data_IF_741356343220
#
_entry.id   IF_741356343220
#
_cell.length_a   1.000
_cell.length_b   1.000
_cell.length_c   1.000
_cell.angle_alpha   90.00
_cell.angle_beta   90.00
_cell.angle_gamma   90.00
#
_symmetry.space_group_name_H-M   'P 1'
#
loop_
_entity.id
_entity.type
_entity.pdbx_description
1 polymer ?
#
# COMPACT_ATOMS: atom_id res chain seq x y z
N UNK A 1 85.13 -51.97 26.34
CA UNK A 1 84.17 -52.41 26.53
C UNK A 1 83.48 -51.43 26.01
N UNK A 2 82.34 -51.56 25.79
CA UNK A 2 81.36 -50.64 24.09
C UNK A 2 80.54 -49.45 25.22
N UNK A 3 81.28 -47.99 24.35
CA UNK A 3 80.46 -46.99 24.46
C UNK A 3 79.63 -46.64 23.66
N UNK A 4 77.98 -46.24 24.17
CA UNK A 4 77.51 -45.81 22.72
C UNK A 4 77.40 -44.78 23.00
N UNK A 5 77.59 -44.16 21.52
CA UNK A 5 77.37 -42.73 21.35
C UNK A 5 75.69 -42.35 21.14
N UNK A 6 75.61 -41.23 21.54
CA UNK A 6 74.33 -41.00 21.44
C UNK A 6 74.49 -39.71 20.61
N UNK A 7 73.47 -39.38 19.59
CA UNK A 7 73.36 -38.74 19.01
C UNK A 7 72.03 -37.39 19.23
N UNK A 8 72.08 -36.31 18.70
CA UNK A 8 71.36 -35.26 19.17
C UNK A 8 70.02 -35.45 18.36
N UNK A 9 68.80 -35.60 18.41
CA UNK A 9 67.72 -35.43 17.65
C UNK A 9 67.42 -33.63 17.26
N UNK A 10 67.58 -33.12 16.45
CA UNK A 10 67.12 -31.91 15.72
C UNK A 10 65.49 -31.60 15.71
N UNK A 11 64.61 -30.76 16.12
CA UNK A 11 63.48 -30.49 16.13
C UNK A 11 63.05 -29.56 15.17
N UNK A 12 62.80 -29.55 13.96
CA UNK A 12 62.64 -29.01 13.26
C UNK A 12 60.84 -28.54 13.96
N UNK A 13 61.13 -26.99 14.02
CA UNK A 13 59.81 -25.86 14.44
C UNK A 13 58.99 -25.73 12.61
N UNK A 14 57.90 -26.27 12.49
CA UNK A 14 57.12 -26.53 11.11
C UNK A 14 56.09 -25.22 11.45
N UNK A 15 56.52 -23.89 11.07
CA UNK A 15 55.51 -22.48 11.22
C UNK A 15 54.70 -22.84 9.99
N UNK A 16 53.62 -22.98 10.25
CA UNK A 16 52.11 -23.42 9.81
C UNK A 16 51.43 -22.00 9.93
N UNK A 17 51.45 -21.10 8.17
CA UNK A 17 51.06 -19.97 8.03
C UNK A 17 50.08 -20.31 7.51
N UNK A 18 49.01 -19.17 8.65
CA UNK A 18 47.87 -19.31 8.73
C UNK A 18 47.41 -18.15 7.15
N UNK A 19 47.18 -19.20 5.57
CA UNK A 19 46.80 -18.40 4.98
C UNK A 19 45.57 -17.65 5.43
N UNK A 20 44.86 -16.67 5.47
CA UNK A 20 43.48 -16.26 5.46
C UNK A 20 42.89 -15.92 4.48
N UNK A 21 42.13 -17.34 3.62
CA UNK A 21 41.97 -17.41 3.20
C UNK A 21 40.65 -15.67 2.21
N UNK A 22 40.72 -14.35 1.49
CA UNK A 22 40.09 -13.89 1.42
C UNK A 22 39.52 -14.17 0.65
N UNK A 23 37.71 -14.73 1.25
CA UNK A 23 37.03 -14.59 0.43
C UNK A 23 36.80 -13.89 -0.70
N UNK A 24 36.98 -14.21 -2.08
CA UNK A 24 36.15 -13.02 -2.78
C UNK A 24 34.32 -13.00 -2.72
N UNK A 25 34.20 -11.62 -2.72
CA UNK A 25 32.99 -11.49 -2.14
C UNK A 25 32.29 -12.55 -3.51
N UNK A 26 31.05 -13.12 -3.10
CA UNK A 26 30.31 -13.85 -3.83
C UNK A 26 29.78 -12.73 -5.15
N UNK A 27 29.59 -13.43 -6.22
CA UNK A 27 29.48 -12.74 -7.13
C UNK A 27 27.68 -12.84 -7.26
N UNK A 28 27.42 -11.62 -6.98
CA UNK A 28 25.92 -11.24 -7.01
C UNK A 28 25.48 -12.04 -7.86
N UNK A 29 24.47 -13.01 -7.88
CA UNK A 29 23.79 -13.41 -9.16
C UNK A 29 22.98 -12.14 -9.54
N UNK A 30 23.51 -12.35 -11.01
CA UNK A 30 22.07 -11.10 -11.93
C UNK A 30 21.30 -11.58 -11.77
N UNK A 31 20.42 -10.34 -10.94
CA UNK A 31 19.30 -10.88 -11.25
C UNK A 31 18.13 -10.36 -12.23
N UNK A 32 17.24 -11.11 -12.33
CA UNK A 32 16.75 -10.88 -13.72
C UNK A 32 15.83 -9.75 -13.88
N UNK A 33 15.38 -8.94 -12.71
CA UNK A 33 14.48 -7.59 -12.86
C UNK A 33 14.80 -7.23 -11.29
N UNK A 34 14.83 -5.64 -11.13
CA UNK A 34 14.50 -4.84 -9.72
C UNK A 34 13.80 -5.92 -9.08
N UNK A 35 12.76 -6.53 -9.50
CA UNK A 35 11.52 -7.22 -7.97
C UNK A 35 12.43 -8.38 -7.93
N UNK A 36 12.71 -9.22 -8.73
CA UNK A 36 13.61 -10.22 -8.70
C UNK A 36 14.74 -10.24 -7.54
N UNK A 37 15.71 -9.01 -7.79
CA UNK A 37 16.45 -8.59 -6.63
C UNK A 37 15.85 -8.39 -5.61
N UNK A 38 15.04 -7.48 -5.38
CA UNK A 38 14.20 -7.16 -4.18
C UNK A 38 14.07 -8.13 -3.20
N UNK A 39 13.04 -9.18 -3.75
CA UNK A 39 12.56 -10.47 -3.04
C UNK A 39 13.68 -11.67 -3.00
N UNK A 40 15.25 -11.69 -3.62
CA UNK A 40 16.44 -11.96 -3.08
C UNK A 40 16.84 -11.41 -1.86
N UNK A 41 16.58 -10.49 -1.16
CA UNK A 41 16.70 -10.21 0.36
C UNK A 41 15.94 -10.81 1.56
N UNK A 42 16.78 -10.41 2.29
CA UNK A 42 15.58 -11.10 3.95
C UNK A 42 14.36 -10.01 3.91
N UNK A 43 14.01 -11.06 3.85
CA UNK A 43 12.60 -10.26 4.30
C UNK A 43 12.26 -10.17 5.86
N UNK A 44 11.16 -9.10 5.88
CA UNK A 44 10.93 -9.17 8.06
C UNK A 44 9.44 -10.25 7.96
N UNK A 45 10.14 -10.86 9.28
CA UNK A 45 8.82 -11.90 9.52
C UNK A 45 7.28 -10.99 9.67
N UNK A 46 6.02 -11.74 9.72
CA UNK A 46 5.19 -11.10 9.59
C UNK A 46 4.68 -10.83 10.53
N UNK A 47 5.12 -11.66 11.84
CA UNK A 47 4.71 -11.24 13.54
C UNK A 47 5.43 -9.83 13.73
N UNK A 48 6.16 -9.18 12.74
CA UNK A 48 7.32 -7.83 12.88
C UNK A 48 6.46 -7.10 12.38
N UNK A 49 6.01 -7.13 11.08
CA UNK A 49 5.35 -5.98 10.13
C UNK A 49 3.52 -5.77 10.25
N UNK A 50 3.20 -7.45 10.54
CA UNK A 50 1.41 -7.37 10.57
C UNK A 50 0.97 -6.82 12.03
N UNK A 51 0.34 -5.71 11.66
CA UNK A 51 -0.85 -5.40 12.69
C UNK A 51 -2.08 -6.51 12.84
N UNK A 52 -1.90 -7.29 13.49
CA UNK A 52 -2.96 -8.28 13.51
C UNK A 52 -3.81 -7.80 14.22
N UNK A 53 -5.41 -8.14 13.59
CA UNK A 53 -6.31 -7.82 14.80
C UNK A 53 -7.24 -6.25 13.99
N UNK A 54 -8.35 -5.88 14.73
CA UNK A 54 -9.10 -4.77 14.76
C UNK A 54 -7.79 -3.40 14.73
N UNK A 55 -8.23 -3.01 13.35
CA UNK A 55 -6.92 -1.39 13.47
C UNK A 55 -7.26 -0.80 15.03
N UNK A 56 -6.14 -0.43 15.45
CA UNK A 56 -6.24 0.15 16.68
C UNK A 56 -6.92 1.98 16.51
N UNK A 57 -7.93 1.91 17.90
CA UNK A 57 -8.19 3.46 17.87
C UNK A 57 -7.42 4.33 18.75
N UNK A 58 -6.56 4.11 18.87
CA UNK A 58 -5.65 5.04 19.99
C UNK A 58 -4.36 5.93 19.07
N UNK A 59 -4.01 5.34 17.42
CA UNK A 59 -3.09 5.13 16.83
C UNK A 59 -3.69 5.17 15.15
N UNK A 60 -3.80 6.02 14.23
CA UNK A 60 -4.40 5.95 13.00
C UNK A 60 -3.56 7.11 12.21
N UNK A 61 -3.83 6.94 11.12
CA UNK A 61 -3.60 8.19 9.75
C UNK A 61 -3.73 7.58 8.60
N UNK A 62 -3.19 8.12 7.73
CA UNK A 62 -3.51 8.29 6.19
C UNK A 62 -1.89 8.50 5.61
N UNK A 63 -1.54 8.42 4.34
CA UNK A 63 -0.85 8.86 3.83
C UNK A 63 -1.25 10.07 2.22
N UNK A 64 -0.44 11.06 2.38
CA UNK A 64 -0.72 12.37 1.32
C UNK A 64 0.48 12.58 0.48
N UNK A 65 0.17 12.75 -0.78
CA UNK A 65 -0.27 12.02 -1.36
C UNK A 65 -0.80 10.08 -1.14
N UNK A 66 -1.67 9.55 -2.13
CA UNK A 66 -1.93 8.13 -1.54
C UNK A 66 -0.59 7.72 -2.84
N UNK A 67 -0.40 7.88 -3.70
CA UNK A 67 1.11 7.46 -4.36
C UNK A 67 2.09 8.29 -4.87
N UNK A 68 2.84 7.94 -4.92
CA UNK A 68 4.48 8.42 -5.05
C UNK A 68 5.35 8.00 -6.15
N UNK A 69 6.05 8.45 -6.79
CA UNK A 69 7.11 7.98 -7.35
C UNK A 69 8.66 7.78 -6.73
N UNK A 70 9.22 7.09 -7.14
CA UNK A 70 10.97 6.98 -6.61
C UNK A 70 11.28 8.48 -6.21
N UNK A 71 11.94 8.40 -5.24
CA UNK A 71 12.55 10.05 -5.00
C UNK A 71 12.01 11.02 -4.31
N UNK A 72 10.47 10.66 -4.41
CA UNK A 72 9.43 11.77 -4.44
C UNK A 72 9.50 11.70 -2.39
N UNK A 73 8.43 12.21 -1.78
CA UNK A 73 8.55 12.49 -0.35
C UNK A 73 6.67 12.41 -0.52
N UNK A 74 6.37 11.26 0.34
CA UNK A 74 5.38 10.89 1.06
C UNK A 74 5.33 11.71 2.44
N UNK A 75 3.95 11.98 2.81
CA UNK A 75 3.90 12.87 3.96
C UNK A 75 3.02 11.55 4.70
N UNK A 76 2.71 11.77 6.09
CA UNK A 76 1.62 11.13 7.01
C UNK A 76 1.31 11.87 7.62
N UNK A 77 -0.34 11.68 8.12
CA UNK A 77 -0.87 12.56 8.73
C UNK A 77 -1.94 11.72 9.50
N UNK A 78 -1.15 11.99 11.13
CA UNK A 78 -1.27 10.74 11.82
C UNK A 78 -2.04 11.33 13.22
N UNK A 79 -3.01 10.90 13.87
CA UNK A 79 -3.25 11.32 15.00
C UNK A 79 -3.42 10.27 15.94
N UNK A 80 -2.88 10.46 17.44
CA UNK A 80 -2.78 9.85 18.36
C UNK A 80 -2.67 10.47 19.74
N UNK A 81 -2.78 9.83 20.84
CA UNK A 81 -2.39 10.64 22.10
C UNK A 81 -1.29 9.57 22.94
N UNK A 82 -0.63 9.20 21.86
CA UNK A 82 0.63 8.46 22.72
C UNK A 82 1.97 9.35 22.81
N UNK A 83 2.51 9.48 23.95
CA UNK A 83 3.70 10.18 24.54
C UNK A 83 4.89 9.88 23.32
N UNK A 84 5.12 8.47 22.82
CA UNK A 84 6.08 7.59 21.95
C UNK A 84 5.51 6.91 21.07
N UNK A 85 5.77 6.85 19.79
CA UNK A 85 5.33 6.08 18.71
C UNK A 85 6.64 6.16 17.80
N UNK A 86 6.28 5.07 16.79
CA UNK A 86 7.23 4.91 15.67
C UNK A 86 6.66 4.57 14.56
N UNK A 87 7.65 4.41 13.72
CA UNK A 87 7.10 4.67 11.91
C UNK A 87 7.56 3.92 11.20
N UNK A 88 7.71 2.68 11.15
CA UNK A 88 8.70 1.99 9.79
C UNK A 88 7.93 1.34 8.76
N UNK A 89 8.43 1.56 7.80
CA UNK A 89 7.97 1.64 6.32
C UNK A 89 8.72 0.36 5.76
N UNK A 90 7.25 -0.45 5.24
CA UNK A 90 7.48 -2.07 4.56
C UNK A 90 7.00 -1.90 3.43
N UNK A 91 7.61 -2.61 2.26
CA UNK A 91 7.35 -3.08 0.87
C UNK A 91 6.94 -4.23 1.24
N UNK A 92 5.15 -4.34 0.33
CA UNK A 92 5.00 -5.90 0.41
C UNK A 92 5.69 -6.33 -0.69
N UNK A 93 5.72 -8.14 -0.69
CA UNK A 93 6.48 -8.41 -1.63
C UNK A 93 5.96 -10.34 -1.24
N UNK A 94 7.26 -10.97 -1.69
CA UNK A 94 7.01 -12.58 -1.03
C UNK A 94 8.07 -12.77 -0.40
N UNK A 95 9.28 -12.42 -0.82
CA UNK A 95 10.45 -11.88 0.51
C UNK A 95 11.05 -14.12 1.09
N UNK A 96 10.67 -15.13 0.23
CA UNK A 96 11.28 -16.23 0.85
C UNK A 96 9.55 -16.59 1.63
N UNK A 97 8.30 -15.87 1.50
CA UNK A 97 7.56 -16.23 2.50
C UNK A 97 6.98 -15.19 3.51
N UNK A 98 7.77 -14.18 3.79
CA UNK A 98 7.88 -13.50 4.99
C UNK A 98 7.03 -12.28 4.39
N UNK A 99 6.59 -12.22 3.07
CA UNK A 99 5.43 -11.01 3.08
C UNK A 99 5.62 -9.53 3.31
N UNK A 100 6.89 -9.20 3.55
CA UNK A 100 7.39 -7.63 3.30
C UNK A 100 8.73 -7.46 3.85
N UNK A 101 9.41 -6.43 3.43
CA UNK A 101 10.40 -6.09 4.15
C UNK A 101 10.77 -4.54 4.29
N UNK A 102 11.20 -4.40 5.79
CA UNK A 102 11.63 -2.97 5.92
C UNK A 102 12.55 -2.19 5.04
N UNK A 103 11.68 -1.03 4.63
CA UNK A 103 12.25 -0.07 4.22
C UNK A 103 13.07 1.02 4.69
N UNK A 104 13.07 1.22 5.60
CA UNK A 104 13.18 2.47 6.50
C UNK A 104 13.05 2.62 7.70
N UNK A 105 12.20 3.71 7.91
CA UNK A 105 11.28 4.52 8.76
C UNK A 105 11.08 6.26 8.93
N UNK A 106 10.46 6.92 9.32
CA UNK A 106 10.27 8.18 9.32
C UNK A 106 9.79 8.65 10.74
N UNK A 107 10.62 9.94 10.32
CA UNK A 107 10.83 10.41 12.24
C UNK A 107 9.38 10.60 12.52
N UNK A 108 8.30 10.80 13.75
CA UNK A 108 7.30 11.31 13.77
C UNK A 108 7.38 12.70 14.89
N UNK A 109 6.40 13.59 13.90
CA UNK A 109 6.37 14.80 15.17
C UNK A 109 5.20 14.40 16.18
N UNK A 110 5.59 14.32 17.53
CA UNK A 110 4.20 14.28 18.64
C UNK A 110 3.51 15.09 19.04
N UNK A 111 3.92 16.29 18.99
CA UNK A 111 3.51 17.53 19.44
C UNK A 111 2.18 17.83 18.15
N UNK A 112 2.73 17.89 16.83
CA UNK A 112 1.45 18.06 15.53
C UNK A 112 0.22 16.52 15.99
N UNK A 113 1.30 15.09 16.11
CA UNK A 113 0.23 13.94 16.06
C UNK A 113 -0.76 13.98 17.08
N UNK A 114 -0.18 14.31 18.30
CA UNK A 114 -1.74 15.19 19.48
C UNK A 114 -2.37 15.81 19.53
N UNK A 115 -2.05 16.88 18.55
CA UNK A 115 -2.48 18.10 18.53
C UNK A 115 -4.02 18.07 16.79
N UNK A 116 -4.08 16.74 16.27
CA UNK A 116 -4.96 16.99 15.09
C UNK A 116 -6.54 17.20 15.22
N UNK A 117 -7.04 18.21 14.65
CA UNK A 117 -8.66 18.45 15.36
C UNK A 117 -9.48 17.15 14.50
N UNK A 118 -10.61 17.33 14.83
CA UNK A 118 -11.53 16.31 14.31
C UNK A 118 -11.06 16.63 12.83
N UNK A 119 -12.00 15.18 12.35
CA UNK A 119 -12.33 15.43 10.59
C UNK A 119 -13.74 15.92 10.32
N UNK A 120 -13.82 16.72 8.95
CA UNK A 120 -15.06 17.23 9.25
C UNK A 120 -16.13 15.75 8.48
N UNK A 121 -17.27 15.94 8.97
CA UNK A 121 -18.15 14.48 8.55
C UNK A 121 -19.38 15.44 8.33
N UNK A 122 -19.51 15.34 7.28
CA UNK A 122 -20.68 15.41 6.08
C UNK A 122 -22.04 14.40 6.15
N UNK A 123 -23.02 14.56 7.44
CA UNK A 123 -23.78 13.38 7.36
C UNK A 123 -25.20 13.49 6.18
N UNK A 124 -25.09 14.41 5.62
CA UNK A 124 -26.29 14.39 4.33
C UNK A 124 -25.01 13.60 3.15
N UNK A 125 -24.18 13.62 3.54
CA UNK A 125 -23.15 13.06 1.72
C UNK A 125 -22.30 11.71 2.72
N UNK A 126 -22.11 11.44 3.49
CA UNK A 126 -21.50 10.49 4.74
C UNK A 126 -20.27 10.54 4.60
N UNK A 127 -19.29 12.00 3.67
CA UNK A 127 -18.13 12.24 3.54
C UNK A 127 -17.77 12.08 5.06
N UNK A 128 -16.51 11.10 5.05
CA UNK A 128 -15.61 11.65 6.51
C UNK A 128 -14.19 12.34 5.88
N UNK A 129 -13.84 13.54 5.79
CA UNK A 129 -12.33 14.23 5.38
C UNK A 129 -11.85 14.81 6.27
N UNK A 130 -10.61 14.02 6.83
CA UNK A 130 -9.21 14.47 7.76
C UNK A 130 -7.85 15.64 6.84
N UNK A 131 -8.56 15.94 5.76
CA UNK A 131 -7.39 16.97 5.17
C UNK A 131 -6.72 18.25 6.09
N UNK A 132 -7.74 18.65 7.03
CA UNK A 132 -7.45 19.84 7.86
C UNK A 132 -6.66 19.05 8.87
N UNK A 133 -5.96 17.43 8.92
CA UNK A 133 -4.74 17.27 9.46
C UNK A 133 -3.36 18.08 8.63
N UNK A 134 -2.40 18.20 10.26
CA UNK A 134 -1.23 18.66 9.34
C UNK A 134 -0.20 16.97 9.98
N UNK A 135 0.91 17.77 8.78
CA UNK A 135 1.63 16.47 8.63
C UNK A 135 2.56 16.08 9.68
N UNK A 136 2.49 14.75 9.88
CA UNK A 136 3.01 14.42 11.61
C UNK A 136 4.58 13.87 10.98
N UNK A 137 5.08 13.39 9.73
CA UNK A 137 5.94 12.89 9.41
C UNK A 137 5.96 13.16 7.86
N UNK A 138 7.17 12.29 7.54
CA UNK A 138 7.41 12.26 6.52
C UNK A 138 8.55 11.57 5.64
N UNK A 139 8.06 11.06 4.61
CA UNK A 139 9.33 9.94 4.37
C UNK A 139 9.73 10.06 2.75
N UNK A 140 11.02 10.04 2.51
CA UNK A 140 11.64 10.41 1.35
C UNK A 140 12.08 9.25 0.66
N UNK A 141 11.31 8.51 -0.55
CA UNK A 141 11.37 7.34 -0.77
C UNK A 141 13.21 7.37 -1.79
N UNK A 142 13.84 6.37 -1.43
CA UNK A 142 15.29 6.17 -1.35
C UNK A 142 15.24 6.04 -2.98
N UNK A 143 15.97 6.53 -3.44
CA UNK A 143 16.51 6.41 -4.92
C UNK A 143 16.89 4.87 -5.55
N UNK A 144 16.74 3.98 -4.75
CA UNK A 144 17.19 2.45 -4.70
C UNK A 144 15.99 1.99 -4.64
N UNK A 145 14.70 2.20 -4.19
CA UNK A 145 13.57 1.98 -4.00
C UNK A 145 13.16 0.76 -5.32
N UNK A 146 12.53 -0.49 -5.07
CA UNK A 146 11.79 -0.69 -6.05
C UNK A 146 10.08 -0.88 -5.65
N UNK A 147 9.99 -0.44 -6.70
CA UNK A 147 8.04 0.07 -7.05
C UNK A 147 7.57 -1.27 -6.76
N UNK A 148 6.21 -0.79 -5.79
CA UNK A 148 5.45 -1.44 -4.90
C UNK A 148 4.35 -1.10 -4.02
N UNK A 149 3.25 -1.84 -3.66
CA UNK A 149 3.03 -1.33 -2.31
C UNK A 149 3.07 -1.50 -1.35
N UNK A 150 3.42 -0.57 -0.96
CA UNK A 150 3.87 -0.49 0.60
C UNK A 150 2.94 0.20 1.81
N UNK A 151 3.39 0.15 2.90
CA UNK A 151 2.95 0.92 4.20
C UNK A 151 4.15 1.44 5.24
N UNK A 152 3.53 2.31 5.72
CA UNK A 152 3.84 2.99 7.16
C UNK A 152 3.36 2.01 8.14
N UNK A 153 3.78 1.33 8.74
CA UNK A 153 3.37 0.42 10.31
C UNK A 153 3.50 1.56 11.46
N UNK A 154 2.36 1.96 11.97
CA UNK A 154 2.60 3.57 13.22
C UNK A 154 1.97 2.11 13.99
N UNK A 155 3.35 2.00 14.97
CA UNK A 155 2.96 1.46 16.36
C UNK A 155 3.57 2.37 17.90
N UNK A 156 2.81 2.26 18.68
CA UNK A 156 2.65 3.15 20.14
C UNK A 156 3.65 2.32 21.08
N UNK A 157 5.05 2.63 21.63
CA UNK A 157 5.94 2.41 22.36
C UNK A 157 5.95 3.33 23.58
N UNK A 158 4.69 3.87 24.17
CA UNK A 158 4.42 4.35 25.35
C UNK A 158 3.79 3.58 26.87
N UNK A 159 3.92 2.23 26.37
CA UNK A 159 3.25 0.91 27.42
C UNK A 159 2.24 0.55 26.63
N UNK A 160 1.94 0.83 25.39
CA UNK A 160 0.88 0.06 25.02
C UNK A 160 1.46 -0.89 23.44
N UNK A 161 0.91 -1.55 23.01
CA UNK A 161 1.37 -2.53 21.95
C UNK A 161 0.50 -1.79 20.36
N UNK A 162 -0.04 -1.31 20.92
CA UNK A 162 -1.45 -0.91 19.80
C UNK A 162 -0.64 -0.25 18.27
N UNK A 163 -1.03 -0.38 17.26
CA UNK A 163 -0.23 -0.28 15.77
C UNK A 163 -1.81 -0.50 14.77
N UNK A 164 -1.06 0.47 13.78
CA UNK A 164 -1.73 0.33 12.54
C UNK A 164 -0.72 0.36 11.70
N UNK A 165 -1.69 0.43 10.08
CA UNK A 165 -0.94 0.59 9.09
C UNK A 165 -1.40 1.29 8.11
N UNK A 166 -0.57 2.41 7.12
CA UNK A 166 -1.03 3.32 6.73
C UNK A 166 -0.72 3.16 5.13
N UNK A 167 -1.84 2.18 4.47
CA UNK A 167 -0.81 2.07 3.04
C UNK A 167 -0.85 3.41 1.76
N UNK A 168 0.19 2.61 0.68
CA UNK A 168 0.12 4.04 -0.40
C UNK A 168 0.78 3.06 -1.10
N UNK A 169 1.04 3.56 -2.41
CA UNK A 169 2.21 3.35 -3.11
C UNK A 169 3.29 4.07 -4.25
N UNK A 170 4.52 2.97 -4.13
CA UNK A 170 5.77 3.56 -4.69
C UNK A 170 5.65 2.87 -6.37
N UNK A 171 5.46 4.48 -6.82
CA UNK A 171 5.82 3.77 -8.65
C UNK A 171 7.30 4.31 -9.18
N UNK A 172 7.52 3.43 -10.22
CA UNK A 172 8.34 3.64 -11.12
C UNK A 172 7.80 4.32 -12.20
N UNK A 173 7.73 5.81 -12.60
CA UNK A 173 7.43 6.18 -13.49
C UNK A 173 8.15 6.20 -14.42
N UNK A 174 9.43 6.00 -14.84
CA UNK A 174 10.54 5.55 -15.61
C UNK A 174 10.93 4.30 -16.08
N UNK A 175 9.87 3.27 -15.31
CA UNK A 175 9.95 1.79 -15.80
C UNK A 175 9.22 1.65 -16.97
N UNK A 176 9.94 0.18 -17.69
CA UNK A 176 9.42 -0.58 -18.76
C UNK A 176 9.00 -1.88 -18.52
N UNK A 177 8.97 -2.44 -16.96
CA UNK A 177 8.46 -3.78 -16.67
C UNK A 177 7.61 -4.20 -17.51
N UNK A 178 7.77 -6.07 -17.75
CA UNK A 178 6.73 -6.61 -18.49
C UNK A 178 5.55 -6.58 -18.12
N UNK A 179 5.00 -6.07 -16.80
CA UNK A 179 3.79 -5.84 -15.93
C UNK A 179 3.68 -4.82 -15.54
N UNK A 180 2.67 -3.99 -15.34
CA UNK A 180 2.16 -3.04 -14.73
C UNK A 180 1.15 -3.78 -13.87
N UNK A 181 1.04 -3.40 -12.24
CA UNK A 181 0.06 -4.15 -11.77
C UNK A 181 -0.70 -2.94 -11.10
N UNK A 182 -2.04 -2.58 -11.38
CA UNK A 182 -2.71 -1.58 -10.66
C UNK A 182 -3.46 -2.26 -9.26
N UNK A 183 -3.07 -1.68 -8.65
CA UNK A 183 -4.47 -1.64 -7.27
C UNK A 183 -5.52 -0.80 -7.40
N UNK A 184 -6.55 -1.52 -6.52
CA UNK A 184 -7.80 -1.20 -6.33
C UNK A 184 -8.67 -0.22 -5.46
N UNK A 185 -7.96 0.86 -5.18
CA UNK A 185 -7.97 1.79 -4.12
C UNK A 185 -8.75 2.43 -4.14
N UNK A 186 -9.75 2.31 -5.41
CA UNK A 186 -10.95 2.71 -5.60
C UNK A 186 -12.06 2.09 -4.47
N UNK A 187 -11.84 1.24 -4.71
CA UNK A 187 -12.45 -0.13 -4.01
C UNK A 187 -12.49 -0.35 -2.77
N UNK A 188 -11.35 0.01 -2.33
CA UNK A 188 -10.82 -0.03 -0.57
C UNK A 188 -11.28 0.97 -0.60
N UNK A 189 -11.03 2.54 -0.69
CA UNK A 189 -12.49 3.29 -0.21
C UNK A 189 -13.74 3.50 -0.17
N UNK A 190 -14.13 2.73 -1.10
CA UNK A 190 -15.68 2.73 -1.15
C UNK A 190 -16.19 1.68 0.03
N UNK A 191 -15.12 0.53 0.38
CA UNK A 191 -15.69 0.02 1.69
C UNK A 191 -14.95 0.13 2.91
N UNK A 192 -13.94 0.98 2.97
CA UNK A 192 -13.37 1.85 3.98
C UNK A 192 -14.57 2.04 4.89
N UNK A 193 -14.67 2.07 6.14
CA UNK A 193 -15.67 2.50 7.22
C UNK A 193 -15.29 3.03 8.23
N UNK A 194 -14.73 3.83 8.00
CA UNK A 194 -13.47 4.14 9.17
C UNK A 194 -14.18 5.47 9.31
N UNK A 195 -14.19 6.22 10.66
CA UNK A 195 -15.07 7.58 10.79
C UNK A 195 -16.80 7.23 10.68
N UNK A 196 -17.16 5.70 10.67
CA UNK A 196 -18.75 5.77 10.69
C UNK A 196 -19.58 5.09 9.40
N UNK A 197 -18.87 5.51 8.40
CA UNK A 197 -19.32 5.98 6.60
C UNK A 197 -18.51 5.11 6.11
N UNK A 198 -19.23 4.46 4.95
CA UNK A 198 -18.55 3.54 3.74
C UNK A 198 -19.86 3.61 2.65
N UNK A 199 -19.84 3.16 1.37
CA UNK A 199 -20.35 3.28 0.24
C UNK A 199 -21.79 2.53 0.68
N UNK A 200 -21.59 1.82 1.62
CA UNK A 200 -22.61 0.36 2.14
C UNK A 200 -23.35 0.99 3.33
N UNK A 201 -22.06 1.47 4.55
CA UNK A 201 -23.02 1.73 5.83
C UNK A 201 -22.91 3.24 6.55
N UNK A 202 -23.86 3.53 6.68
CA UNK A 202 -23.92 5.18 7.34
C UNK A 202 -23.79 4.91 8.53
N UNK A 203 -23.92 5.65 10.12
CA UNK A 203 -23.88 6.08 11.46
C UNK A 203 -24.75 5.54 11.67
N UNK A 204 -25.73 5.55 11.53
CA UNK A 204 -27.01 5.51 11.97
C UNK A 204 -27.38 3.81 12.75
N UNK A 205 -26.71 3.10 11.68
CA UNK A 205 -27.24 1.88 11.82
C UNK A 205 -26.38 1.03 12.42
N UNK A 206 -25.09 1.16 12.62
CA UNK A 206 -24.32 -0.23 13.09
C UNK A 206 -24.31 -1.22 12.12
N UNK A 207 -24.52 -1.03 10.99
CA UNK A 207 -24.21 -2.34 10.36
C UNK A 207 -23.39 -2.61 9.48
N UNK A 208 -22.15 -3.75 9.86
CA UNK A 208 -21.14 -3.49 9.03
C UNK A 208 -21.31 -4.25 7.76
N UNK A 209 -22.37 -4.45 6.99
CA UNK A 209 -22.52 -5.26 6.39
C UNK A 209 -23.07 -5.01 5.02
N UNK A 210 -22.42 -5.38 4.52
CA UNK A 210 -22.68 -4.94 2.47
C UNK A 210 -23.87 -5.83 1.66
N UNK A 211 -24.34 -5.53 1.11
CA UNK A 211 -24.58 -6.44 -0.06
C UNK A 211 -26.47 -7.23 -0.34
N UNK A 212 -26.74 -6.62 1.09
CA UNK A 212 -28.57 -7.04 0.40
C UNK A 212 -29.37 -6.14 0.55
N UNK A 213 -29.21 -4.77 1.25
CA UNK A 213 -29.80 -3.55 1.27
C UNK A 213 -28.77 -2.50 1.70
N UNK A 214 -28.80 -1.25 0.64
CA UNK A 214 -28.22 -0.43 1.13
C UNK A 214 -28.52 0.52 2.45
N UNK A 215 -27.82 0.65 3.32
CA UNK A 215 -28.31 0.84 4.70
C UNK A 215 -28.47 2.64 3.93
N UNK A 216 -29.82 3.45 4.83
CA UNK A 216 -29.72 4.36 5.01
C UNK A 216 -29.22 5.23 5.43
N UNK A 217 -28.77 6.25 5.00
CA UNK A 217 -27.63 7.19 5.26
C UNK A 217 -25.69 6.61 4.91
N UNK A 218 -26.18 5.68 4.13
CA UNK A 218 -24.55 5.37 3.82
C UNK A 218 -24.13 6.70 3.02
N UNK A 219 -22.59 6.45 2.90
CA UNK A 219 -22.04 7.17 1.85
C UNK A 219 -22.48 7.84 0.80
N UNK A 220 -22.01 8.56 0.14
CA UNK A 220 -22.30 9.12 -1.85
C UNK A 220 -20.58 9.53 -2.14
N UNK A 221 -20.03 9.93 -0.90
CA UNK A 221 -19.23 10.29 -0.77
C UNK A 221 -18.21 10.10 0.25
N UNK A 222 -16.70 9.37 -0.30
CA UNK A 222 -15.63 8.82 0.58
C UNK A 222 -14.55 9.96 0.27
N UNK A 223 -13.49 9.99 0.77
CA UNK A 223 -11.64 10.42 1.24
C UNK A 223 -11.21 9.79 1.33
N UNK A 224 -9.86 10.24 0.03
CA UNK A 224 -8.50 9.53 0.36
C UNK A 224 -8.05 10.35 1.36
N UNK A 225 -8.31 11.31 2.23
CA UNK A 225 -7.91 12.13 3.27
C UNK A 225 -8.71 11.49 4.68
N UNK A 226 -9.03 10.25 4.62
CA UNK A 226 -8.86 9.10 6.05
C UNK A 226 -8.29 8.09 6.06
N UNK A 227 -8.26 7.92 7.52
CA UNK A 227 -7.22 6.57 7.94
C UNK A 227 -8.20 5.52 7.36
N UNK A 228 -7.39 3.86 6.89
CA UNK A 228 -8.05 3.31 6.30
C UNK A 228 -8.81 1.70 7.64
N UNK A 229 -9.69 1.19 7.42
CA UNK A 229 -9.69 0.17 8.20
C UNK A 229 -9.48 -0.73 7.47
N UNK A 230 -7.88 -0.82 7.80
CA UNK A 230 -6.74 -2.13 6.96
C UNK A 230 -7.03 -3.92 7.50
N UNK A 231 -7.40 -4.23 8.81
CA UNK A 231 -7.99 -5.54 9.45
C UNK A 231 -9.08 -5.81 9.87
N UNK A 232 -9.89 -6.13 9.35
CA UNK A 232 -11.51 -6.25 10.16
C UNK A 232 -11.51 -7.55 10.40
N UNK A 233 -12.20 -7.97 10.88
CA UNK A 233 -12.93 -9.69 11.17
C UNK A 233 -14.53 -9.47 10.15
N UNK A 234 -14.60 -8.22 10.00
CA UNK A 234 -15.81 -8.36 8.91
C UNK A 234 -15.96 -7.98 7.62
N UNK A 235 -16.70 -7.71 6.73
CA UNK A 235 -16.29 -8.03 5.22
C UNK A 235 -15.86 -6.86 4.50
N UNK A 236 -15.63 -5.80 5.54
CA UNK A 236 -14.99 -4.46 5.14
C UNK A 236 -13.31 -4.75 4.60
N UNK A 237 -12.70 -5.35 5.22
CA UNK A 237 -11.53 -5.89 5.41
C UNK A 237 -10.76 -6.84 4.28
N UNK A 238 -12.11 -7.62 3.89
CA UNK A 238 -11.84 -8.79 2.40
C UNK A 238 -11.79 -7.85 1.05
N UNK A 239 -11.92 -6.49 1.15
CA UNK A 239 -12.03 -5.51 0.18
C UNK A 239 -10.69 -4.57 0.20
N UNK A 240 -10.11 -5.09 0.83
CA UNK A 240 -8.89 -3.90 1.36
C UNK A 240 -7.28 -5.07 0.44
N UNK A 241 -6.33 -4.23 0.63
CA UNK A 241 -5.32 -4.96 -0.05
C UNK A 241 -4.54 -6.64 0.41
N UNK A 242 -4.98 -6.73 1.71
CA UNK A 242 -4.61 -7.77 2.33
C UNK A 242 -5.79 -9.08 2.15
N UNK A 243 -6.59 -8.65 1.97
CA UNK A 243 -7.98 -9.66 1.72
C UNK A 243 -7.75 -9.86 0.12
N UNK A 244 -7.83 -9.13 -0.54
CA UNK A 244 -8.30 -9.26 -2.17
C UNK A 244 -6.74 -9.83 -2.97
N UNK A 245 -5.82 -8.93 -2.75
CA UNK A 245 -4.82 -8.72 -3.85
C UNK A 245 -3.33 -8.90 -3.47
N UNK A 246 -3.18 -9.08 -2.46
CA UNK A 246 -2.23 -9.24 -1.85
C UNK A 246 -1.28 -10.52 -2.11
N UNK A 247 -2.24 -11.72 -2.21
CA UNK A 247 -2.45 -13.06 -2.79
C UNK A 247 -1.24 -13.16 -3.95
N UNK A 248 -1.97 -12.60 -5.35
CA UNK A 248 -1.62 -12.13 -6.45
C UNK A 248 -0.16 -11.42 -6.64
N UNK A 249 0.04 -10.28 -5.89
CA UNK A 249 1.35 -9.78 -5.65
C UNK A 249 2.27 -10.47 -5.22
N UNK A 250 2.38 -11.45 -4.42
CA UNK A 250 3.22 -12.40 -3.93
C UNK A 250 3.17 -13.32 -5.26
N UNK A 251 2.30 -13.56 -5.42
CA UNK A 251 2.20 -14.83 -6.57
C UNK A 251 3.20 -14.24 -7.84
N UNK A 252 3.12 -12.79 -8.44
CA UNK A 252 4.11 -12.05 -9.27
C UNK A 252 5.15 -12.38 -8.64
N UNK A 253 5.18 -12.02 -7.61
CA UNK A 253 6.92 -11.50 -7.00
C UNK A 253 7.80 -12.72 -6.88
N UNK A 254 6.67 -13.75 -6.34
CA UNK A 254 7.69 -14.94 -5.81
C UNK A 254 8.08 -15.72 -7.29
N UNK A 255 7.52 -15.77 -8.70
CA UNK A 255 7.95 -16.56 -9.68
C UNK A 255 8.50 -15.39 -10.84
N UNK A 256 9.25 -14.17 -9.81
CA UNK A 256 10.28 -13.14 -10.29
C UNK A 256 9.71 -12.48 -11.97
N UNK A 257 8.48 -12.35 -12.09
CA UNK A 257 7.80 -11.85 -12.64
C UNK A 257 8.66 -10.20 -12.71
N UNK A 258 8.77 -9.10 -13.69
CA UNK A 258 8.95 -8.11 -13.92
C UNK A 258 7.78 -6.76 -14.04
N UNK A 259 7.79 -6.69 -12.70
CA UNK A 259 6.47 -5.67 -12.18
C UNK A 259 6.67 -4.96 -11.64
N UNK A 260 5.87 -3.89 -11.98
CA UNK A 260 6.23 -2.34 -11.24
C UNK A 260 4.25 -2.29 -11.14
N UNK A 261 4.38 -0.72 -10.10
CA UNK A 261 2.93 -0.62 -9.30
C UNK A 261 2.46 0.64 -10.16
N UNK A 262 1.51 0.80 -10.08
CA UNK A 262 0.15 2.46 -9.65
C UNK A 262 -0.98 1.78 -9.28
N UNK A 263 -1.19 2.74 -8.62
CA UNK A 263 -2.46 3.12 -7.77
C UNK A 263 -4.05 3.32 -9.45
N UNK A 264 -5.19 3.52 -8.88
CA UNK A 264 -6.06 3.38 -9.61
C UNK A 264 -6.49 4.61 -9.55
N UNK A 265 -6.34 5.69 -8.90
CA UNK A 265 -5.90 7.06 -8.56
C UNK A 265 -5.08 7.56 -10.13
N UNK A 266 -3.86 7.08 -9.55
CA UNK A 266 -2.44 7.52 -10.88
C UNK A 266 -3.26 7.04 -12.38
N UNK A 267 -4.25 5.80 -12.73
CA UNK A 267 -4.11 5.49 -13.81
C UNK A 267 -5.66 6.25 -14.06
N UNK A 268 -6.52 6.83 -13.42
CA UNK A 268 -7.68 7.79 -13.43
C UNK A 268 -6.94 8.80 -13.84
N UNK A 269 -6.34 9.66 -13.46
CA UNK A 269 -5.68 10.34 -14.08
C UNK A 269 -4.60 10.82 -15.26
N UNK A 270 -4.32 12.14 -16.10
CA UNK A 270 -4.34 12.60 -17.33
C UNK A 270 -3.27 12.02 -18.01
N UNK A 271 -2.37 11.37 -16.87
CA UNK A 271 -1.14 10.61 -17.58
C UNK A 271 -1.53 9.22 -17.73
N UNK A 272 -2.68 8.63 -17.16
CA UNK A 272 -2.70 7.04 -17.05
C UNK A 272 -2.65 6.31 -18.36
N UNK A 273 -2.51 6.55 -19.49
CA UNK A 273 -2.79 5.85 -20.45
C UNK A 273 -1.25 5.76 -20.70
N UNK A 274 -0.67 6.78 -21.13
CA UNK A 274 0.78 6.82 -21.19
C UNK A 274 1.53 6.22 -19.90
N UNK A 275 1.45 5.95 -18.99
CA UNK A 275 1.55 5.14 -17.63
C UNK A 275 1.90 3.76 -18.28
N UNK A 276 0.41 3.15 -18.19
CA UNK A 276 0.57 2.00 -18.83
C UNK A 276 0.76 1.41 -19.94
N UNK A 277 0.90 2.14 -21.24
CA UNK A 277 1.62 1.60 -22.67
C UNK A 277 3.14 1.54 -22.59
N UNK A 278 4.03 1.68 -21.71
CA UNK A 278 5.01 1.14 -21.36
C UNK A 278 5.27 0.09 -21.19
N UNK A 279 3.98 -0.72 -20.86
CA UNK A 279 4.19 -1.72 -20.80
C UNK A 279 3.28 -2.86 -21.67
N UNK A 280 4.14 -4.04 -21.46
CA UNK A 280 3.28 -5.39 -22.28
C UNK A 280 1.54 -5.82 -21.65
N UNK A 281 1.62 -5.86 -20.63
CA UNK A 281 0.49 -6.08 -19.52
C UNK A 281 0.36 -5.84 -18.59
N UNK A 282 -1.22 -4.95 -18.02
CA UNK A 282 -1.50 -4.45 -17.34
C UNK A 282 -2.40 -5.91 -16.35
N UNK A 283 -1.59 -5.92 -14.90
CA UNK A 283 -2.92 -7.03 -14.25
C UNK A 283 -3.36 -6.06 -13.20
N UNK A 284 -4.91 -6.59 -13.02
CA UNK A 284 -6.00 -6.34 -12.01
C UNK A 284 -6.52 -7.13 -10.97
N UNK A 285 -6.55 -6.89 -10.19
CA UNK A 285 -6.92 -8.09 -9.02
C UNK A 285 -7.76 -8.27 -7.49
N UNK A 286 -8.34 -8.97 -7.13
CA UNK A 286 -9.35 -9.02 -6.14
C UNK A 286 -10.45 -8.62 -6.51
N UNK A 287 -10.66 -7.42 -5.73
CA UNK A 287 -12.43 -7.03 -6.15
C UNK A 287 -12.11 -5.54 -6.34
N UNK A 288 -12.33 -4.96 -7.72
CA UNK A 288 -12.03 -3.75 -8.69
C UNK A 288 -13.91 -2.96 -9.17
N UNK A 289 -14.16 -2.89 -8.44
CA UNK A 289 -15.61 -2.68 -8.10
C UNK A 289 -16.23 -1.13 -8.80
N UNK A 290 -15.31 -0.51 -8.67
CA UNK A 290 -15.29 1.06 -8.46
C UNK A 290 -14.07 1.52 -9.37
N UNK A 291 -14.50 2.20 -10.48
CA UNK A 291 -14.10 3.05 -11.90
C UNK A 291 -14.41 4.32 -12.11
N UNK A 292 -13.75 5.51 -12.21
CA UNK A 292 -14.13 6.61 -12.73
C UNK A 292 -13.87 6.29 -14.73
N UNK A 293 -14.05 7.34 -15.25
CA UNK A 293 -14.52 7.82 -16.51
C UNK A 293 -12.71 7.69 -16.99
N UNK A 294 -12.27 8.34 -16.27
CA UNK A 294 -10.67 8.32 -16.48
C UNK A 294 -9.75 6.74 -16.46
N UNK A 295 -9.93 6.13 -15.68
CA UNK A 295 -9.72 4.31 -15.55
C UNK A 295 -9.72 3.54 -16.82
N UNK A 296 -11.67 4.47 -16.97
CA UNK A 296 -11.90 3.31 -17.90
C UNK A 296 -11.26 3.83 -19.68
N UNK A 297 -10.93 5.43 -19.55
CA UNK A 297 -10.53 5.93 -20.90
C UNK A 297 -9.12 5.47 -20.89
N UNK A 298 -8.43 5.61 -19.98
CA UNK A 298 -6.84 5.25 -20.13
C UNK A 298 -6.41 3.36 -20.04
N UNK A 299 -7.20 3.14 -19.45
CA UNK A 299 -6.81 1.19 -19.89
C UNK A 299 -7.65 1.21 -21.22
N UNK A 300 -8.64 1.50 -21.65
CA UNK A 300 -9.02 0.98 -23.15
C UNK A 300 -8.37 1.58 -24.17
N UNK A 301 -7.32 3.22 -23.67
CA UNK A 301 -6.45 3.54 -24.89
C UNK A 301 -5.55 2.65 -24.84
N UNK A 302 -4.63 2.48 -23.58
CA UNK A 302 -3.69 1.65 -23.44
C UNK A 302 -3.82 0.21 -24.15
N UNK A 303 -5.12 -0.67 -24.08
CA UNK A 303 -5.50 -1.85 -25.14
C UNK A 303 -5.40 -1.50 -26.27
N UNK A 304 -5.92 -0.41 -27.06
CA UNK A 304 -5.90 -0.05 -28.47
C UNK A 304 -4.49 0.27 -28.50
N UNK A 305 -3.68 0.44 -27.91
CA UNK A 305 -2.05 0.46 -27.73
C UNK A 305 -1.41 -0.49 -27.90
N UNK A 306 -2.14 -1.72 -28.08
CA UNK A 306 -1.68 -3.30 -27.85
C UNK A 306 -1.24 -3.63 -26.39
N UNK A 307 -1.41 -2.94 -25.79
CA UNK A 307 -1.17 -3.74 -23.57
C UNK A 307 -2.30 -4.88 -23.53
N UNK A 308 -1.93 -5.93 -23.25
CA UNK A 308 -2.73 -6.85 -23.03
C UNK A 308 -2.99 -6.28 -21.69
N UNK A 309 -4.53 -7.32 -21.11
CA UNK A 309 -5.60 -6.96 -19.67
C UNK A 309 -5.78 -8.00 -19.34
N UNK A 310 -5.12 -8.39 -18.78
CA UNK A 310 -5.60 -9.29 -17.29
C UNK A 310 -6.03 -9.22 -16.17
N UNK A 311 -7.46 -9.16 -15.91
CA UNK A 311 -8.75 -8.78 -15.09
C UNK A 311 -8.45 -9.98 -14.13
N UNK A 312 -8.15 -10.56 -12.86
CA UNK A 312 -8.50 -11.23 -11.82
C UNK A 312 -9.07 -11.04 -10.72
N UNK A 313 -10.46 -10.05 -10.96
CA UNK A 313 -10.60 -9.27 -10.02
C UNK A 313 -12.30 -9.66 -10.31
N UNK A 314 -13.01 -9.99 -8.90
CA UNK A 314 -14.48 -9.75 -8.83
C UNK A 314 -15.32 -8.02 -9.05
N UNK A 315 -16.59 -8.44 -9.57
CA UNK A 315 -17.41 -7.20 -9.64
C UNK A 315 -16.63 -6.22 -10.92
N UNK A 316 -15.33 -6.67 -11.55
CA UNK A 316 -15.06 -5.46 -12.43
C UNK A 316 -15.97 -4.31 -12.82
N UNK A 317 -15.44 -3.54 -12.41
CA UNK A 317 -15.96 -2.03 -13.39
C UNK A 317 -17.66 -1.73 -13.00
N UNK A 318 -17.78 -2.65 -11.83
CA UNK A 318 -19.08 -2.65 -12.12
C UNK A 318 -19.78 -1.13 -11.66
N UNK A 319 -19.51 -0.54 -10.69
CA UNK A 319 -20.02 0.86 -10.33
C UNK A 319 -19.28 2.10 -11.15
N UNK A 320 -19.83 3.18 -11.59
CA UNK A 320 -19.25 4.47 -11.85
C UNK A 320 -19.29 5.25 -10.85
N UNK A 321 -18.07 5.80 -10.93
CA UNK A 321 -17.71 6.82 -9.81
C UNK A 321 -17.37 8.17 -10.42
N UNK A 322 -16.66 9.32 -9.92
CA UNK A 322 -16.00 10.37 -10.17
C UNK A 322 -15.44 11.26 -8.73
N UNK A 323 -14.13 11.41 -9.81
CA UNK A 323 -13.93 12.85 -8.72
C UNK A 323 -13.94 13.90 -8.63
N UNK A 324 -13.87 14.24 -6.99
CA UNK A 324 -13.41 15.80 -6.90
C UNK A 324 -12.70 15.65 -5.93
N UNK A 325 -12.34 17.31 -5.62
CA UNK A 325 -11.49 17.75 -4.66
C UNK A 325 -11.52 17.75 -3.12
N UNK A 326 -10.59 17.68 -2.47
CA UNK A 326 -11.22 18.04 -1.06
C UNK A 326 -11.52 19.17 -0.81
N UNK A 327 -12.32 19.08 0.62
CA UNK A 327 -13.14 20.37 0.98
C UNK A 327 -11.73 20.78 2.12
N UNK A 328 -10.71 20.52 2.27
CA UNK A 328 -9.15 21.37 2.14
C UNK A 328 -8.58 21.42 1.42
N UNK A 329 -8.11 22.99 0.93
CA UNK A 329 -7.11 23.16 -0.03
C UNK A 329 -7.48 22.92 -1.39
N UNK A 330 -8.44 22.40 -1.50
CA UNK A 330 -8.69 21.81 -2.87
C UNK A 330 -7.97 21.00 -3.87
N UNK A 331 -7.33 20.37 -2.87
CA UNK A 331 -6.36 19.38 -3.83
C UNK A 331 -7.22 18.24 -4.29
N UNK A 332 -7.00 18.35 -5.96
CA UNK A 332 -7.90 17.41 -6.59
C UNK A 332 -7.99 15.77 -6.20
N UNK A 333 -8.85 15.30 -6.98
CA UNK A 333 -8.69 13.71 -7.22
C UNK A 333 -8.55 13.09 -5.26
N UNK A 334 -9.09 13.73 -4.20
CA UNK A 334 -9.30 13.52 -3.00
C UNK A 334 -10.47 12.68 -2.22
N UNK A 335 -11.44 13.11 -3.42
CA UNK A 335 -12.89 12.57 -2.80
C UNK A 335 -13.90 11.65 -4.24
N UNK A 336 -13.54 10.31 -3.69
CA UNK A 336 -14.68 9.48 -4.82
C UNK A 336 -15.69 9.68 -4.87
N UNK A 337 -16.68 9.93 -5.43
CA UNK A 337 -18.57 9.64 -5.74
C UNK A 337 -19.00 8.82 -6.00
N UNK A 338 -19.83 8.03 -5.44
CA UNK A 338 -20.54 7.33 -5.86
C UNK A 338 -22.43 6.97 -5.44
N UNK A 339 -23.09 7.06 -6.10
CA UNK A 339 -24.54 7.42 -5.62
C UNK A 339 -24.97 5.72 -5.94
N UNK A 340 -24.90 5.10 -6.76
CA UNK A 340 -25.69 3.80 -6.66
C UNK A 340 -27.04 3.94 -7.05
N UNK A 341 -27.28 4.23 -7.81
CA UNK A 341 -28.79 4.58 -8.42
C UNK A 341 -29.17 3.93 -8.98
N UNK A 342 -28.83 2.91 -9.36
CA UNK A 342 -29.51 2.03 -9.58
C UNK A 342 -29.63 0.62 -9.14
N UNK A 343 -29.50 0.54 -7.49
CA UNK A 343 -29.72 -0.25 -6.25
C UNK A 343 -30.26 0.68 -5.58
N UNK A 344 -30.26 2.27 -5.73
CA UNK A 344 -31.15 3.17 -4.38
C UNK A 344 -31.10 4.54 -5.22
N UNK A 345 -32.96 4.27 -5.68
CA UNK A 345 -33.83 5.59 -6.52
C UNK A 345 -33.92 6.04 -6.09
N UNK A 346 -33.74 6.65 -4.72
CA UNK A 346 -33.83 7.70 -3.91
C UNK A 346 -33.01 8.70 -3.98
N UNK A 347 -31.57 8.12 -4.37
CA UNK A 347 -30.94 9.28 -4.54
C UNK A 347 -30.65 9.43 -5.89
N UNK A 348 -29.71 10.52 -6.47
CA UNK A 348 -29.51 10.69 -7.90
C UNK A 348 -28.22 11.27 -7.74
N UNK A 349 -27.14 11.57 -8.65
CA UNK A 349 -26.15 12.23 -8.67
C UNK A 349 -26.51 13.43 -9.54
N UNK A 350 -26.65 14.28 -8.87
CA UNK A 350 -26.62 15.61 -9.66
C UNK A 350 -25.87 16.75 -10.50
N UNK A 351 -24.24 15.69 -10.77
CA UNK A 351 -23.65 16.72 -11.66
C UNK A 351 -23.86 15.07 -12.79
N UNK A 352 -23.84 14.07 -12.61
CA UNK A 352 -23.21 13.03 -13.77
C UNK A 352 -24.97 12.01 -13.49
N UNK A 353 -26.58 12.49 -13.75
CA UNK A 353 -27.39 11.66 -13.32
C UNK A 353 -27.19 10.60 -14.21
N UNK A 354 -28.36 9.38 -13.73
CA UNK A 354 -28.28 7.87 -15.03
C UNK A 354 -29.19 8.44 -16.09
N UNK A 355 -28.91 8.18 -17.28
CA UNK A 355 -29.58 8.27 -18.60
C UNK A 355 -30.56 7.47 -18.88
#
# INVERSE_FOLDING_TARGET
>A
MRGRLLAPVAAAVLAGGLLAGIGAPAAQASCANPVACENALPGTPESVWDATGSPSSTIYGFADPFSVNIGQAISFKIKSAATSYKIDIYRMGYYGGNGARLQGSATPNIAVTQAQPACNTNTTTGLVDCGNWSVSATWTVPSTAVSGVYFARIYRTDGSTDANQIPFVVRNDASHSAVVYMTSDETWQAYNDWGGYSVYSGKATGSPWCCSALDPGRAVQVSYNRPFATRYDTPGGQDFFFGNEFSTVRFLEANGYDVSYVSQEDVAGSNGASMLEQHKALVNSGHSEYWDAGDRTNVTAARDAGVSLAFFAGNLMWWKTRWAASQYGNEPERTLIVYKESLDSTVSDPADPPT
#
